data_IF_934174946659
#
_entry.id   IF_934174946659
#
_cell.length_a   1.000
_cell.length_b   1.000
_cell.length_c   1.000
_cell.angle_alpha   90.00
_cell.angle_beta   90.00
_cell.angle_gamma   90.00
#
_symmetry.space_group_name_H-M   'P 1'
#
loop_
_entity.id
_entity.type
_entity.pdbx_description
1 polymer ?
#
# COMPACT_ATOMS: atom_id res chain seq x y z
N UNK A 1 -7.22 -10.15 0.00
CA UNK A 1 -6.62 -11.22 -0.16
C UNK A 1 -6.07 -12.01 0.15
N UNK A 2 -6.88 -13.06 0.83
CA UNK A 2 -6.12 -14.31 2.15
C UNK A 2 -5.50 -14.98 0.79
N UNK A 3 -4.72 -15.59 0.64
CA UNK A 3 -3.94 -16.71 -0.06
C UNK A 3 -4.94 -18.03 -0.16
N UNK A 4 -5.24 -18.42 -1.14
CA UNK A 4 -5.60 -19.43 -1.49
C UNK A 4 -5.08 -21.18 -1.60
N UNK A 5 -4.08 -21.34 -1.99
CA UNK A 5 -2.87 -22.41 -1.64
C UNK A 5 -1.88 -22.12 -0.36
N UNK A 6 -2.06 -23.56 0.26
CA UNK A 6 -1.97 -23.92 1.30
C UNK A 6 -1.25 -23.71 2.84
N UNK A 7 -2.13 -24.07 3.65
CA UNK A 7 -1.67 -23.73 5.21
C UNK A 7 -0.59 -23.75 5.62
N UNK A 8 0.39 -23.67 4.48
CA UNK A 8 1.92 -24.02 5.50
C UNK A 8 2.55 -22.70 5.54
N UNK A 9 2.36 -21.74 6.31
CA UNK A 9 3.39 -20.66 6.55
C UNK A 9 4.50 -21.12 7.01
N UNK A 10 5.85 -20.71 6.57
CA UNK A 10 7.61 -20.71 7.30
C UNK A 10 7.31 -19.33 8.18
N UNK A 11 8.47 -19.87 8.97
CA UNK A 11 8.87 -19.16 10.20
C UNK A 11 9.50 -17.31 9.41
N UNK A 12 9.33 -16.60 9.67
CA UNK A 12 9.32 -15.07 8.93
C UNK A 12 8.47 -14.78 7.86
N UNK A 13 7.59 -15.80 7.17
CA UNK A 13 6.25 -15.10 6.25
C UNK A 13 5.52 -14.16 7.43
N UNK A 14 4.93 -13.17 6.69
CA UNK A 14 4.09 -11.63 7.08
C UNK A 14 2.98 -12.12 6.17
N UNK A 15 2.04 -11.73 6.99
CA UNK A 15 0.47 -11.64 6.79
C UNK A 15 -0.07 -10.10 6.90
N UNK A 16 -0.48 -9.34 5.94
CA UNK A 16 -0.58 -7.96 6.16
C UNK A 16 -2.40 -8.42 6.04
N UNK A 17 -3.03 -7.88 7.03
CA UNK A 17 -4.14 -8.57 7.36
C UNK A 17 -5.46 -7.53 6.27
N UNK A 18 -5.08 -6.65 6.05
CA UNK A 18 -6.12 -5.69 5.52
C UNK A 18 -6.17 -4.42 5.92
N UNK A 19 -7.02 -3.64 4.68
CA UNK A 19 -6.76 -1.96 5.56
C UNK A 19 -7.97 -1.58 5.29
N UNK A 20 -8.63 -0.56 6.18
CA UNK A 20 -10.02 -0.03 6.38
C UNK A 20 -10.47 0.56 5.26
N UNK A 21 -11.44 1.00 5.14
CA UNK A 21 -12.20 2.16 4.13
C UNK A 21 -10.83 3.24 4.20
N UNK A 22 -11.05 4.07 3.17
CA UNK A 22 -10.11 5.65 3.12
C UNK A 22 -9.18 5.47 1.60
N UNK A 23 -9.14 4.12 1.30
CA UNK A 23 -8.04 3.99 0.31
C UNK A 23 -8.76 5.03 -0.81
N UNK A 24 -8.04 6.21 -1.67
CA UNK A 24 -8.03 7.16 -2.97
C UNK A 24 -8.69 6.61 -3.77
N UNK A 25 -8.48 5.20 -3.78
CA UNK A 25 -9.35 4.77 -5.52
C UNK A 25 -10.97 4.62 -5.38
N UNK A 26 -11.41 4.74 -4.17
CA UNK A 26 -12.53 4.87 -3.87
C UNK A 26 -13.95 5.71 -3.41
N UNK A 27 -12.45 6.79 -3.91
CA UNK A 27 -13.10 8.37 -3.39
C UNK A 27 -13.76 8.66 -5.08
N UNK A 28 -14.66 9.67 -4.87
CA UNK A 28 -15.16 10.64 -6.31
C UNK A 28 -14.94 12.22 -6.17
N UNK A 29 -13.44 12.27 -6.87
CA UNK A 29 -12.77 12.16 -8.05
C UNK A 29 -11.86 11.01 -7.33
N UNK A 30 -11.02 9.81 -8.43
CA UNK A 30 -10.07 9.12 -7.23
C UNK A 30 -8.55 9.71 -6.47
N UNK A 31 -8.65 10.32 -6.00
CA UNK A 31 -7.02 9.92 -5.27
C UNK A 31 -6.13 9.23 -5.67
N UNK A 32 -5.23 9.28 -6.64
CA UNK A 32 -4.00 8.65 -6.50
C UNK A 32 -2.90 8.93 -5.55
N UNK A 33 -1.54 8.40 -5.72
CA UNK A 33 -0.37 8.68 -5.23
C UNK A 33 0.26 9.64 -6.68
N UNK A 34 0.81 10.90 -5.63
CA UNK A 34 2.05 11.52 -7.26
C UNK A 34 3.36 11.99 -6.31
N UNK A 35 4.23 12.19 -7.31
CA UNK A 35 5.80 12.28 -7.05
C UNK A 35 5.82 13.07 -5.86
N UNK A 36 6.76 12.52 -4.83
CA UNK A 36 6.58 13.67 -3.64
C UNK A 36 5.67 13.73 -2.75
N UNK A 37 4.79 13.09 -2.47
CA UNK A 37 3.72 12.59 -1.68
C UNK A 37 4.14 12.06 -0.44
N UNK A 38 3.54 12.28 0.67
CA UNK A 38 4.25 11.89 2.08
C UNK A 38 3.07 10.90 2.40
N UNK A 39 3.05 9.44 2.79
CA UNK A 39 2.53 8.73 3.35
C UNK A 39 3.07 8.20 4.90
N UNK A 40 2.20 9.05 5.83
CA UNK A 40 2.25 7.97 7.11
C UNK A 40 1.21 7.35 7.31
N UNK A 41 1.79 6.22 8.32
CA UNK A 41 0.93 5.28 8.74
C UNK A 41 1.30 4.75 10.31
N UNK A 42 0.25 4.70 10.90
CA UNK A 42 0.32 4.94 12.48
C UNK A 42 -0.83 3.55 12.82
N UNK A 43 0.09 2.76 13.91
CA UNK A 43 -1.04 2.04 14.89
C UNK A 43 -0.65 2.48 16.20
N UNK A 44 -1.67 2.30 16.99
CA UNK A 44 -1.89 2.64 18.76
C UNK A 44 -0.56 1.55 19.13
N UNK A 45 0.32 1.75 19.46
CA UNK A 45 1.67 1.24 20.76
C UNK A 45 2.75 0.40 19.70
N UNK A 46 2.24 0.86 18.28
CA UNK A 46 3.69 0.22 17.14
C UNK A 46 3.96 1.52 16.58
N UNK A 47 5.77 1.39 16.43
CA UNK A 47 6.23 2.91 15.74
C UNK A 47 5.37 3.03 14.03
N UNK A 48 4.91 4.53 14.26
CA UNK A 48 4.71 4.26 13.11
C UNK A 48 5.56 4.54 11.57
N UNK A 49 4.86 4.86 10.25
CA UNK A 49 6.28 4.48 9.04
C UNK A 49 6.06 6.11 8.74
N UNK A 50 6.56 6.37 7.77
CA UNK A 50 6.70 7.73 6.82
C UNK A 50 7.39 7.50 5.69
N UNK A 51 6.35 7.52 4.63
CA UNK A 51 7.28 7.22 3.22
C UNK A 51 7.20 8.70 1.83
N UNK A 52 8.20 8.89 2.01
CA UNK A 52 8.26 9.31 0.51
C UNK A 52 7.88 8.45 -0.49
N UNK A 53 6.74 9.66 -1.67
CA UNK A 53 6.38 8.64 -2.97
C UNK A 53 7.49 8.47 -4.05
N UNK A 54 8.21 7.98 -4.70
CA UNK A 54 8.90 8.41 -5.56
C UNK A 54 8.52 7.42 -6.86
N UNK A 55 7.78 8.33 -7.47
CA UNK A 55 7.32 7.52 -9.28
C UNK A 55 8.71 8.23 -10.08
N UNK A 56 9.21 6.63 -10.74
CA UNK A 56 10.31 6.89 -11.60
C UNK A 56 9.27 7.25 -13.08
N UNK A 57 10.16 8.03 -13.80
CA UNK A 57 9.44 8.32 -15.03
C UNK A 57 8.69 7.40 -15.19
N UNK A 58 7.52 7.17 -15.99
CA UNK A 58 6.54 5.96 -16.81
C UNK A 58 7.15 6.11 -17.75
N UNK A 59 7.72 5.18 -18.65
CA UNK A 59 7.83 5.38 -19.48
C UNK A 59 6.90 5.05 -20.13
N UNK A 60 6.64 6.44 -21.18
CA UNK A 60 5.44 6.52 -21.93
C UNK A 60 4.44 5.15 -22.38
N UNK A 61 3.70 4.68 -21.86
CA UNK A 61 3.58 3.52 -22.96
C UNK A 61 2.85 3.92 -24.34
N UNK A 62 3.67 3.49 -25.26
CA UNK A 62 3.42 3.69 -26.40
C UNK A 62 1.98 2.95 -26.79
N UNK A 63 1.08 3.91 -27.33
CA UNK A 63 -0.42 3.70 -27.77
C UNK A 63 -0.23 2.73 -28.84
#
# INVERSE_FOLDING_TARGET
MLSLLGNQKAAGDMIATGTSVGCGIVDGPPRRLSDGDLIECEILGVPGTRNVIRIPAQRARKS
#
